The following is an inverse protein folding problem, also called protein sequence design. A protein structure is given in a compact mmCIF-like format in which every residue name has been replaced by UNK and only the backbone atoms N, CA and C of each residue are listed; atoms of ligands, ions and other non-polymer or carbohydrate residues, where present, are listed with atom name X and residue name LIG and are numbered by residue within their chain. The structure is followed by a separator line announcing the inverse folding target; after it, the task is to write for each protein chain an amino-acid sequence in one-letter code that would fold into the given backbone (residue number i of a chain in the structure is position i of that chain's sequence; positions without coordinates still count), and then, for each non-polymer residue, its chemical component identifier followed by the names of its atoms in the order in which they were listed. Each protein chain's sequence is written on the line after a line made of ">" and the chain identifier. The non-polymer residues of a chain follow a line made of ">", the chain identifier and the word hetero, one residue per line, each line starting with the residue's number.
data_IF_807538606183
#
_entry.id   IF_807538606183
#
_cell.length_a   1.000
_cell.length_b   1.000
_cell.length_c   1.000
_cell.angle_alpha   90.00
_cell.angle_beta   90.00
_cell.angle_gamma   90.00
#
_symmetry.space_group_name_H-M   'P 1'
#
loop_
_entity.id
_entity.type
_entity.pdbx_description
1 polymer ?
#
# COMPACT_ATOMS: atom_id res chain seq x y z
N UNK A 1 4.86 23.85 -48.20
CA UNK A 1 4.05 23.93 -47.39
C UNK A 1 3.93 23.01 -46.38
N UNK A 2 4.47 22.44 -45.51
CA UNK A 2 4.73 21.63 -44.43
C UNK A 2 4.49 21.77 -43.11
N UNK A 3 4.69 23.30 -42.65
CA UNK A 3 4.02 23.65 -41.25
C UNK A 3 2.62 22.67 -40.62
N UNK A 4 1.83 22.81 -41.18
CA UNK A 4 0.64 22.25 -40.60
C UNK A 4 0.77 20.27 -40.24
N UNK A 5 1.06 20.15 -40.99
CA UNK A 5 1.49 18.77 -40.78
C UNK A 5 2.45 18.50 -39.39
N UNK A 6 3.32 19.13 -39.37
CA UNK A 6 4.17 19.18 -38.14
C UNK A 6 3.48 19.44 -37.00
N UNK A 7 2.04 20.69 -36.84
CA UNK A 7 1.46 21.25 -35.74
C UNK A 7 0.41 19.84 -35.50
N UNK A 8 -0.16 19.43 -36.76
CA UNK A 8 -1.14 18.20 -36.24
C UNK A 8 -0.62 16.77 -35.69
N UNK A 9 0.56 16.58 -36.16
CA UNK A 9 1.38 15.62 -35.44
C UNK A 9 2.22 15.71 -33.98
N UNK A 10 2.86 17.10 -33.72
CA UNK A 10 2.90 17.88 -32.32
C UNK A 10 1.49 17.37 -31.46
N UNK A 11 0.58 18.12 -31.83
CA UNK A 11 -0.52 18.06 -30.73
C UNK A 11 -0.91 16.38 -31.15
N UNK A 12 -0.57 15.77 -31.98
CA UNK A 12 -1.41 14.09 -31.61
C UNK A 12 -1.07 13.24 -31.37
N UNK A 13 0.76 13.90 -30.73
CA UNK A 13 1.68 12.92 -29.77
C UNK A 13 2.13 13.73 -28.72
N UNK A 14 2.42 14.96 -28.88
CA UNK A 14 2.90 15.42 -27.56
C UNK A 14 1.90 15.92 -26.40
N UNK A 15 1.20 16.47 -27.42
CA UNK A 15 -0.29 16.55 -25.84
C UNK A 15 -0.50 15.16 -25.28
N UNK A 16 -1.23 13.99 -26.03
CA UNK A 16 -1.46 12.96 -24.96
C UNK A 16 -0.09 12.60 -24.49
N UNK A 17 1.10 12.39 -25.05
CA UNK A 17 2.37 12.29 -24.10
C UNK A 17 2.04 12.69 -22.48
N UNK A 18 2.37 14.24 -23.12
CA UNK A 18 1.93 14.80 -21.45
C UNK A 18 1.00 14.40 -20.68
N UNK A 19 0.00 14.26 -21.29
CA UNK A 19 -1.08 14.08 -20.45
C UNK A 19 -1.11 12.90 -19.36
N UNK A 20 -0.15 11.86 -20.51
CA UNK A 20 0.19 10.19 -19.62
C UNK A 20 1.21 10.70 -18.58
N UNK A 21 1.92 11.52 -19.20
CA UNK A 21 2.61 11.71 -18.14
C UNK A 21 2.27 12.55 -16.55
N UNK A 22 1.35 13.63 -16.57
CA UNK A 22 0.91 14.18 -15.72
C UNK A 22 -0.33 13.33 -15.01
N UNK A 23 -1.06 12.25 -15.43
CA UNK A 23 -1.80 11.45 -15.25
C UNK A 23 -1.14 10.05 -14.29
N UNK A 24 0.69 9.40 -15.08
CA UNK A 24 1.43 8.88 -13.88
C UNK A 24 1.37 9.42 -13.22
N UNK A 25 2.48 10.85 -13.14
CA UNK A 25 3.18 11.41 -12.39
C UNK A 25 2.37 11.83 -10.45
N UNK A 26 0.61 12.25 -10.97
CA UNK A 26 -0.69 12.51 -10.15
C UNK A 26 -0.69 10.93 -9.61
N UNK A 27 -0.52 10.02 -10.51
CA UNK A 27 -1.36 8.55 -9.63
C UNK A 27 0.20 8.36 -8.56
N UNK A 28 1.30 8.56 -9.22
CA UNK A 28 2.24 8.07 -8.32
C UNK A 28 2.20 8.83 -7.47
N UNK A 29 2.12 10.23 -7.58
CA UNK A 29 2.29 11.14 -6.36
C UNK A 29 0.81 11.28 -5.16
N UNK A 30 -0.20 10.71 -5.78
CA UNK A 30 -1.31 10.01 -5.17
C UNK A 30 -1.52 8.99 -4.28
N UNK A 31 -0.67 7.81 -4.80
CA UNK A 31 -0.16 6.12 -4.36
C UNK A 31 0.70 6.52 -3.34
N UNK A 32 1.39 7.72 -3.60
CA UNK A 32 2.73 7.86 -2.40
C UNK A 32 1.96 8.96 -1.26
N UNK A 33 1.34 9.53 -1.53
CA UNK A 33 0.54 10.56 -0.11
C UNK A 33 -0.54 9.50 0.66
N UNK A 34 -1.21 8.71 -0.03
CA UNK A 34 -1.85 7.59 0.37
C UNK A 34 -0.95 6.74 1.10
N UNK A 35 0.07 6.22 0.60
CA UNK A 35 1.58 5.08 1.43
C UNK A 35 2.18 6.28 2.37
N UNK A 36 2.35 7.48 2.76
CA UNK A 36 2.64 8.47 3.42
C UNK A 36 1.52 8.45 4.84
N UNK A 37 -0.05 8.75 3.96
CA UNK A 37 -0.90 9.20 5.05
C UNK A 37 -1.04 8.00 5.59
N UNK A 38 -0.96 6.53 5.16
CA UNK A 38 -1.11 5.12 5.72
C UNK A 38 -0.25 4.95 6.83
N UNK A 39 1.19 5.37 6.86
CA UNK A 39 2.83 5.15 7.40
C UNK A 39 2.31 6.18 8.44
N UNK A 40 1.98 7.35 8.05
CA UNK A 40 1.64 8.79 9.18
C UNK A 40 0.46 8.44 10.09
N UNK A 41 -0.57 7.40 9.29
CA UNK A 41 -1.12 6.88 10.49
C UNK A 41 -0.56 6.08 11.42
N UNK A 42 0.24 5.67 11.23
CA UNK A 42 1.02 4.31 11.89
C UNK A 42 2.46 4.91 12.49
N UNK A 43 2.09 6.03 13.14
CA UNK A 43 3.43 6.50 14.62
C UNK A 43 2.09 7.16 15.50
N UNK A 44 1.59 5.77 16.28
CA UNK A 44 0.99 6.17 17.19
C UNK A 44 -1.08 6.00 16.68
N UNK A 45 -1.20 4.39 16.72
CA UNK A 45 -2.51 3.83 16.58
C UNK A 45 -3.83 4.70 17.34
N UNK A 46 -4.95 5.33 16.46
CA UNK A 46 -5.85 5.58 17.61
C UNK A 46 -6.04 5.38 18.97
N UNK A 47 -5.66 6.07 20.00
CA UNK A 47 -5.80 5.90 20.86
C UNK A 47 -6.47 5.53 21.74
N UNK A 48 -6.71 3.82 21.60
CA UNK A 48 -7.51 3.42 21.96
C UNK A 48 -7.75 2.88 23.66
N UNK A 49 -8.73 3.88 24.01
CA UNK A 49 -8.45 4.09 24.93
C UNK A 49 -8.36 3.27 26.81
N UNK A 50 -8.50 1.79 25.99
CA UNK A 50 -7.93 1.14 27.13
C UNK A 50 -6.57 0.28 26.53
N UNK A 51 -6.10 0.78 25.72
CA UNK A 51 -4.66 0.41 25.56
C UNK A 51 -3.51 1.70 26.07
N UNK A 52 -2.72 1.14 26.79
CA UNK A 52 -1.41 2.07 27.19
C UNK A 52 -0.85 2.53 25.70
N UNK A 53 -0.13 3.62 26.47
CA UNK A 53 0.42 4.56 25.13
C UNK A 53 1.49 3.67 24.93
N UNK A 54 1.56 2.97 23.79
CA UNK A 54 3.09 2.52 23.20
C UNK A 54 4.26 3.23 23.12
N UNK A 55 5.33 3.06 23.87
CA UNK A 55 6.40 3.78 24.11
C UNK A 55 7.02 3.75 22.59
N UNK A 56 7.20 5.09 22.06
CA UNK A 56 8.01 5.79 20.35
C UNK A 56 8.68 3.74 19.53
N UNK A 57 9.11 2.68 20.54
CA UNK A 57 9.97 2.28 20.02
C UNK A 57 9.19 1.04 20.47
N UNK A 58 8.02 0.37 19.78
CA UNK A 58 7.32 -1.31 19.79
C UNK A 58 8.54 -2.37 19.99
N UNK A 59 8.38 -3.54 20.67
CA UNK A 59 9.61 -4.18 20.36
C UNK A 59 9.60 -4.65 19.29
N UNK A 60 10.56 -5.52 18.74
CA UNK A 60 11.14 -5.99 17.31
C UNK A 60 9.96 -6.61 16.78
N UNK A 61 9.21 -6.92 15.70
CA UNK A 61 8.52 -7.85 14.75
C UNK A 61 9.27 -9.18 15.44
N UNK A 62 9.06 -9.91 15.90
CA UNK A 62 8.85 -11.50 16.17
C UNK A 62 8.60 -12.18 15.00
N UNK A 63 8.92 -12.94 14.44
CA UNK A 63 8.24 -14.08 13.49
C UNK A 63 9.14 -15.76 13.56
N UNK A 64 8.47 -16.37 13.40
CA UNK A 64 9.19 -18.04 13.51
C UNK A 64 8.58 -18.88 12.22
N UNK A 65 9.35 -19.15 11.58
CA UNK A 65 8.76 -20.16 10.69
C UNK A 65 8.55 -21.36 11.13
N UNK A 66 6.91 -21.59 10.46
CA UNK A 66 6.75 -23.08 11.30
C UNK A 66 6.97 -24.26 9.72
N UNK A 67 7.55 -25.51 10.66
CA UNK A 67 7.49 -26.68 9.95
C UNK A 67 6.48 -26.97 9.13
N UNK A 68 6.36 -27.98 8.39
CA UNK A 68 4.99 -28.62 7.69
C UNK A 68 4.10 -28.87 8.78
N UNK A 69 4.43 -29.67 9.61
CA UNK A 69 4.26 -30.50 11.07
C UNK A 69 2.94 -29.48 11.78
N UNK A 70 3.98 -28.36 11.81
CA UNK A 70 3.14 -27.04 12.94
C UNK A 70 2.29 -26.35 11.96
N UNK A 71 2.42 -26.30 11.08
CA UNK A 71 1.78 -25.29 10.18
C UNK A 71 0.35 -26.32 9.93
N UNK A 72 -0.10 -27.95 9.71
CA UNK A 72 -0.55 -28.25 9.59
C UNK A 72 -1.55 -28.63 11.39
N UNK A 73 -0.94 -28.70 12.14
CA UNK A 73 -1.29 -28.46 13.39
C UNK A 73 -2.48 -26.94 14.22
N UNK A 74 -1.35 -26.28 13.46
CA UNK A 74 -2.30 -24.40 13.39
C UNK A 74 -3.07 -24.60 12.99
N UNK A 75 -3.22 -25.16 11.80
CA UNK A 75 -4.60 -25.47 10.85
C UNK A 75 -5.81 -25.83 11.40
N UNK A 76 -5.06 -26.91 12.08
CA UNK A 76 -6.45 -28.07 12.82
C UNK A 76 -7.01 -26.71 13.82
N UNK A 77 -5.88 -26.37 14.60
CA UNK A 77 -6.47 -25.16 15.73
C UNK A 77 -7.83 -24.15 15.18
N UNK A 78 -7.26 -23.36 14.07
CA UNK A 78 -7.45 -22.44 13.68
C UNK A 78 -9.55 -23.09 12.64
N UNK A 79 -9.17 -24.39 12.43
CA UNK A 79 -10.48 -25.13 12.35
C UNK A 79 -12.10 -25.33 13.24
N UNK A 80 -11.09 -25.75 14.74
CA UNK A 80 -11.75 -26.27 15.82
C UNK A 80 -12.15 -24.87 16.50
N UNK A 81 -11.66 -23.54 16.17
CA UNK A 81 -11.79 -21.93 16.73
C UNK A 81 -12.81 -21.64 16.01
N UNK A 82 -12.79 -21.56 14.33
CA UNK A 82 -13.89 -21.33 13.40
C UNK A 82 -15.02 -22.43 13.98
N UNK A 83 -15.43 -23.17 14.12
CA UNK A 83 -16.21 -24.29 14.15
C UNK A 83 -17.05 -24.08 15.45
N UNK A 84 -16.85 -23.96 16.50
CA UNK A 84 -17.24 -23.39 17.45
C UNK A 84 -17.25 -24.62 18.76
N UNK A 85 -17.29 -24.24 19.64
CA UNK A 85 -17.26 -25.36 21.34
C UNK A 85 -18.80 -25.94 20.85
#
# INVERSE_FOLDING_TARGET
>A
MPEHVSILLWFGVVLPAALIFFCAVGLAGYRFGLRFEIRRRQPGGQRLPALPAQRSAGPHREYVELTPAERAAFAGLMRQLSDGY
#
